data_IF_301594614577
#
_entry.id   IF_301594614577
#
_cell.length_a   1.000
_cell.length_b   1.000
_cell.length_c   1.000
_cell.angle_alpha   90.00
_cell.angle_beta   90.00
_cell.angle_gamma   90.00
#
_symmetry.space_group_name_H-M   'P 1'
#
loop_
_entity.id
_entity.type
_entity.pdbx_description
1 polymer ?
#
# COMPACT_ATOMS: atom_id res chain seq x y z
N UNK A 1 26.15 -0.28 10.19
CA UNK A 1 25.99 -0.75 8.25
C UNK A 1 25.08 0.01 7.70
N UNK A 2 26.23 0.46 6.62
CA UNK A 2 25.17 1.47 5.32
C UNK A 2 24.95 0.49 4.31
N UNK A 3 23.35 -0.19 4.70
CA UNK A 3 22.93 -0.14 4.01
C UNK A 3 22.40 1.00 2.73
N UNK A 4 22.71 1.02 1.60
CA UNK A 4 21.72 2.50 0.99
C UNK A 4 20.95 2.11 -0.36
N UNK A 5 20.12 1.52 0.35
CA UNK A 5 19.01 1.48 -0.23
C UNK A 5 18.07 2.21 -1.10
N UNK A 6 17.64 2.40 -1.92
CA UNK A 6 16.77 3.48 -2.93
C UNK A 6 14.82 2.36 -3.17
N UNK A 7 14.38 3.38 -2.69
CA UNK A 7 13.13 3.31 -3.11
C UNK A 7 12.56 4.21 -3.53
N UNK A 8 11.20 3.55 -4.25
CA UNK A 8 10.02 4.07 -5.49
C UNK A 8 8.76 3.55 -4.38
N UNK A 9 7.81 4.84 -4.00
CA UNK A 9 6.76 4.86 -3.37
C UNK A 9 5.64 5.83 -3.89
N UNK A 10 4.51 5.02 -4.68
CA UNK A 10 3.06 5.33 -5.15
C UNK A 10 2.49 5.48 -3.95
N UNK A 11 1.60 6.33 -4.49
CA UNK A 11 0.57 6.76 -3.21
C UNK A 11 1.58 7.69 -1.92
N UNK A 12 1.86 8.32 -1.76
CA UNK A 12 2.94 8.65 -0.40
C UNK A 12 1.98 10.08 0.10
N UNK A 13 1.00 10.65 -0.55
CA UNK A 13 0.07 11.64 -0.36
C UNK A 13 -1.48 10.91 0.84
N UNK A 14 -1.44 9.74 0.65
CA UNK A 14 -2.25 8.64 0.98
C UNK A 14 -2.64 8.69 2.11
N UNK A 15 -3.16 7.73 3.03
CA UNK A 15 -2.84 7.80 4.55
C UNK A 15 -1.61 6.88 4.88
N UNK A 16 -1.82 5.64 4.49
CA UNK A 16 -0.33 4.78 4.32
C UNK A 16 0.25 5.17 3.92
N UNK A 17 0.86 5.88 2.58
CA UNK A 17 1.46 6.73 1.91
C UNK A 17 2.44 7.29 2.56
N UNK A 18 1.76 8.00 3.34
CA UNK A 18 2.50 9.22 4.14
C UNK A 18 2.75 8.91 5.50
N UNK A 19 2.57 7.56 6.30
CA UNK A 19 3.46 6.59 6.79
C UNK A 19 4.38 6.20 6.39
N UNK A 20 4.28 5.27 5.37
CA UNK A 20 5.57 4.53 4.86
C UNK A 20 6.50 5.66 4.44
N UNK A 21 6.39 6.86 3.81
CA UNK A 21 7.39 7.60 3.83
C UNK A 21 7.98 8.10 4.66
N UNK A 22 7.70 8.12 6.02
CA UNK A 22 7.78 8.97 7.01
C UNK A 22 8.85 7.48 7.58
N UNK A 23 8.72 6.42 7.85
CA UNK A 23 8.99 5.49 8.54
C UNK A 23 10.31 5.38 7.26
N UNK A 24 10.73 5.35 6.00
CA UNK A 24 11.56 4.95 5.05
C UNK A 24 12.45 6.06 5.31
N UNK A 25 12.34 7.56 5.67
CA UNK A 25 12.83 8.92 5.48
C UNK A 25 13.70 8.45 6.75
N UNK A 26 13.22 8.24 8.16
CA UNK A 26 13.73 7.99 9.27
C UNK A 26 14.48 7.06 9.12
N UNK A 27 14.50 5.47 8.63
CA UNK A 27 14.96 4.73 8.49
C UNK A 27 16.58 4.69 7.98
N UNK A 28 17.36 4.40 8.59
CA UNK A 28 19.03 4.21 8.08
C UNK A 28 19.52 3.60 6.69
N UNK A 29 18.64 2.68 6.75
CA UNK A 29 18.57 1.74 5.56
C UNK A 29 18.53 1.49 4.36
N UNK A 30 17.92 3.12 4.23
CA UNK A 30 16.82 3.92 2.90
C UNK A 30 18.26 5.19 2.85
N UNK A 31 18.87 5.40 1.56
CA UNK A 31 19.46 6.23 1.25
C UNK A 31 18.65 7.21 0.55
N UNK A 32 17.64 6.74 -0.26
CA UNK A 32 17.19 7.93 -1.21
C UNK A 32 15.73 7.26 -1.29
N UNK A 33 14.83 8.14 -1.34
CA UNK A 33 13.36 7.52 -1.69
C UNK A 33 13.14 8.28 -2.66
N UNK A 34 12.25 7.94 -3.43
CA UNK A 34 11.73 9.07 -5.17
C UNK A 34 10.30 8.37 -4.34
N UNK A 35 8.97 9.78 -5.09
CA UNK A 35 7.58 9.44 -4.76
C UNK A 35 7.16 9.97 -5.95
N UNK A 36 6.35 9.19 -6.15
CA UNK A 36 5.49 9.86 -7.79
C UNK A 36 4.51 10.27 -7.38
N UNK A 37 3.58 11.76 -7.57
CA UNK A 37 2.78 12.56 -6.92
C UNK A 37 1.99 13.05 -8.24
N UNK A 38 0.57 13.54 -7.58
CA UNK A 38 -0.24 14.07 -8.67
C UNK A 38 -0.12 15.91 -8.93
N UNK A 39 0.52 16.25 -7.82
CA UNK A 39 0.34 17.34 -7.25
C UNK A 39 1.56 17.59 -6.69
N UNK A 40 2.43 18.37 -6.90
CA UNK A 40 3.68 19.39 -5.64
C UNK A 40 2.89 19.35 -3.93
N UNK A 41 3.91 18.69 -3.24
CA UNK A 41 3.73 18.72 -2.14
C UNK A 41 4.55 19.66 -1.20
N UNK A 42 3.96 20.00 -0.13
CA UNK A 42 5.38 20.76 0.68
C UNK A 42 6.14 19.98 1.84
N UNK A 43 6.53 19.04 1.38
CA UNK A 43 7.08 18.23 2.71
C UNK A 43 8.77 17.64 1.58
N UNK A 44 9.64 18.52 2.41
CA UNK A 44 11.18 18.53 1.94
C UNK A 44 12.00 17.53 3.26
N UNK A 45 12.98 16.69 2.41
CA UNK A 45 13.87 15.94 3.58
C UNK A 45 15.13 15.33 2.58
N UNK A 46 16.17 15.31 3.14
CA UNK A 46 17.91 15.29 2.23
C UNK A 46 17.74 13.93 1.33
N UNK A 47 16.86 12.88 1.57
CA UNK A 47 16.67 11.67 1.24
C UNK A 47 15.52 11.72 0.21
N UNK A 48 14.59 12.70 -0.06
CA UNK A 48 13.36 13.12 -0.66
C UNK A 48 13.70 13.51 -2.26
N UNK A 49 13.06 13.13 -3.31
CA UNK A 49 12.87 13.19 -4.42
C UNK A 49 11.51 12.83 -4.61
N UNK A 50 10.77 14.25 -4.93
CA UNK A 50 9.27 13.89 -5.22
C UNK A 50 9.28 14.32 -6.53
N UNK A 51 8.69 13.36 -7.53
CA UNK A 51 8.13 13.56 -8.72
C UNK A 51 6.82 13.79 -9.33
N UNK A 52 6.45 14.80 -10.00
CA UNK A 52 5.22 14.88 -10.41
C UNK A 52 4.98 14.55 -11.36
N UNK A 53 4.07 13.35 -11.85
CA UNK A 53 3.94 12.55 -13.09
C UNK A 53 2.38 12.58 -13.12
N UNK A 54 2.52 12.58 -14.77
CA UNK A 54 1.08 11.82 -15.26
C UNK A 54 0.99 10.33 -15.14
N UNK A 55 0.34 9.99 -14.50
CA UNK A 55 0.25 8.06 -14.00
C UNK A 55 -0.72 7.74 -15.03
N UNK A 56 -0.94 8.24 -16.26
CA UNK A 56 -1.58 7.46 -17.65
C UNK A 56 -0.53 7.90 -18.60
N UNK A 57 1.08 8.61 -18.26
CA UNK A 57 2.11 8.25 -18.95
C UNK A 57 3.36 7.58 -18.19
N UNK A 58 2.90 7.11 -17.10
CA UNK A 58 3.99 6.54 -16.02
C UNK A 58 4.90 5.53 -16.77
N UNK A 59 5.15 5.17 -18.15
CA UNK A 59 5.82 4.47 -18.92
C UNK A 59 7.36 5.84 -19.30
N UNK A 60 6.61 6.55 -19.53
CA UNK A 60 7.88 7.95 -19.50
C UNK A 60 8.68 7.85 -18.53
N UNK A 61 8.66 7.98 -17.18
CA UNK A 61 9.46 7.42 -16.13
C UNK A 61 10.14 6.57 -15.90
N UNK A 62 9.96 5.46 -16.38
CA UNK A 62 10.32 4.24 -16.27
C UNK A 62 12.12 3.89 -15.42
N UNK A 63 12.97 5.30 -16.29
CA UNK A 63 14.06 5.23 -15.12
C UNK A 63 13.89 4.96 -13.95
N UNK A 64 13.14 5.70 -13.36
CA UNK A 64 13.08 5.96 -12.23
C UNK A 64 11.98 4.66 -11.09
N UNK A 65 11.86 3.86 -12.28
CA UNK A 65 11.87 2.24 -11.24
C UNK A 65 12.96 1.81 -11.09
N UNK A 66 14.45 1.83 -11.43
CA UNK A 66 15.68 1.51 -11.04
C UNK A 66 16.14 1.72 -9.48
N UNK A 67 15.16 0.90 -8.98
CA UNK A 67 14.97 0.75 -7.15
C UNK A 67 15.11 -0.25 -6.71
N UNK A 68 16.04 -0.65 -5.75
CA UNK A 68 15.65 -1.60 -4.64
C UNK A 68 14.67 -1.98 -4.31
N UNK A 69 13.83 -1.36 -3.30
CA UNK A 69 12.05 -1.36 -3.26
C UNK A 69 11.27 -0.90 -3.80
N UNK A 70 10.02 -1.01 -4.32
CA UNK A 70 8.85 -0.59 -4.35
C UNK A 70 7.71 -0.78 -3.71
N UNK A 71 7.36 0.56 -3.06
CA UNK A 71 6.14 0.61 -2.40
C UNK A 71 4.73 1.13 -3.01
N UNK A 72 3.66 0.53 -3.24
CA UNK A 72 2.43 0.91 -3.79
C UNK A 72 1.25 1.01 -3.48
N UNK A 73 0.72 2.31 -2.26
CA UNK A 73 0.30 2.43 -1.73
C UNK A 73 -1.63 3.31 -2.25
N UNK A 74 -1.34 3.28 -3.39
CA UNK A 74 -2.43 3.39 -4.42
C UNK A 74 -3.66 2.61 -4.08
N UNK A 75 -4.81 3.77 -3.52
CA UNK A 75 -6.08 3.73 -3.47
C UNK A 75 -7.15 4.21 -3.98
N UNK A 76 -8.09 4.69 -3.96
CA UNK A 76 -9.24 5.44 -4.58
C UNK A 76 -10.57 4.98 -3.68
N UNK A 77 -11.47 5.88 -2.96
CA UNK A 77 -12.68 5.29 -2.64
C UNK A 77 -13.65 5.57 -4.11
N UNK A 78 -15.18 4.66 -3.63
CA UNK A 78 -16.26 4.74 -4.96
C UNK A 78 -16.38 6.36 -5.43
N UNK A 79 -16.81 6.91 -3.62
CA UNK A 79 -16.86 8.36 -3.93
C UNK A 79 -15.88 8.77 -4.54
N UNK A 80 -14.77 9.09 -3.90
CA UNK A 80 -13.70 10.17 -5.05
C UNK A 80 -13.35 9.45 -6.55
N UNK A 81 -13.56 8.09 -7.21
CA UNK A 81 -13.34 7.66 -8.13
C UNK A 81 -14.58 8.27 -9.13
N UNK A 82 -15.75 8.67 -8.47
CA UNK A 82 -17.26 8.54 -9.69
C UNK A 82 -17.53 7.85 -9.96
N UNK A 83 -16.94 7.27 -10.53
CA UNK A 83 -17.31 6.01 -11.81
C UNK A 83 -15.93 4.50 -11.09
N UNK A 84 -16.93 3.50 -11.71
CA UNK A 84 -16.01 1.89 -11.71
C UNK A 84 -14.90 1.99 -12.23
N UNK A 85 -14.98 2.81 -13.68
CA UNK A 85 -13.79 3.00 -14.66
C UNK A 85 -12.56 2.96 -13.73
N UNK A 86 -12.81 4.82 -13.23
CA UNK A 86 -11.85 5.31 -12.44
C UNK A 86 -11.05 4.45 -11.11
N UNK A 87 -12.45 3.94 -10.52
CA UNK A 87 -11.97 3.06 -9.57
C UNK A 87 -10.77 1.88 -9.85
N UNK A 88 -10.69 1.20 -11.21
CA UNK A 88 -10.52 0.30 -11.69
C UNK A 88 -9.30 0.59 -12.28
N UNK A 89 -9.12 2.07 -12.40
CA UNK A 89 -7.89 2.58 -13.34
C UNK A 89 -6.86 2.78 -12.11
N UNK A 90 -7.04 3.20 -11.18
CA UNK A 90 -6.84 3.63 -9.66
C UNK A 90 -6.17 2.04 -9.34
N UNK A 91 -7.08 1.34 -8.95
CA UNK A 91 -6.72 0.35 -7.90
C UNK A 91 -6.36 -0.75 -8.65
N UNK A 92 -6.50 -0.89 -9.97
CA UNK A 92 -5.79 -2.26 -10.58
C UNK A 92 -5.20 -1.55 -12.01
N UNK A 93 -5.23 -0.88 -12.56
CA UNK A 93 -4.14 -0.74 -13.89
C UNK A 93 -3.01 0.69 -14.02
N UNK A 94 -3.00 1.30 -13.08
CA UNK A 94 -2.09 2.37 -12.64
C UNK A 94 -0.88 1.43 -11.15
N UNK A 95 -1.86 -0.15 -10.71
CA UNK A 95 -0.96 -0.57 -10.06
C UNK A 95 0.06 -2.08 -10.77
N UNK A 96 -0.82 -2.52 -11.20
CA UNK A 96 -0.23 -3.41 -12.30
C UNK A 96 1.33 -2.83 -13.24
N UNK A 97 0.60 -1.79 -13.69
CA UNK A 97 1.56 -1.09 -14.50
C UNK A 97 2.74 -0.63 -13.73
N UNK A 98 2.76 -0.22 -12.90
CA UNK A 98 3.93 0.42 -11.85
C UNK A 98 4.69 -1.45 -11.71
N UNK A 99 4.03 -2.45 -11.31
CA UNK A 99 4.32 -3.63 -11.12
C UNK A 99 5.39 -3.75 -12.76
N UNK A 100 4.86 -4.13 -13.73
CA UNK A 100 5.24 -4.50 -14.76
C UNK A 100 6.54 -3.78 -15.14
N UNK A 101 6.94 -2.07 -14.99
CA UNK A 101 7.83 -1.38 -15.02
C UNK A 101 9.18 -1.38 -13.85
N UNK A 102 8.03 -1.89 -12.65
CA UNK A 102 9.58 -2.19 -11.74
C UNK A 102 10.21 -3.49 -12.08
N UNK A 103 9.36 -4.60 -12.51
CA UNK A 103 10.12 -5.84 -13.47
C UNK A 103 10.61 -5.67 -14.02
N UNK A 104 10.87 -4.32 -15.23
CA UNK A 104 11.71 -4.50 -16.60
C UNK A 104 12.66 -3.88 -16.26
N UNK A 105 12.94 -2.98 -14.83
CA UNK A 105 13.87 -2.16 -14.31
C UNK A 105 14.66 -2.99 -13.07
N UNK A 106 14.66 -4.10 -12.95
CA UNK A 106 15.56 -5.20 -11.94
C UNK A 106 14.61 -4.70 -10.88
N UNK A 107 13.71 -4.22 -10.19
CA UNK A 107 13.07 -4.30 -8.70
C UNK A 107 12.76 -5.71 -8.42
N UNK A 108 13.45 -5.89 -7.35
CA UNK A 108 13.29 -7.35 -6.65
C UNK A 108 12.38 -7.45 -5.72
N UNK A 109 12.06 -6.66 -5.29
CA UNK A 109 10.79 -6.50 -3.97
C UNK A 109 9.90 -5.30 -3.97
N UNK A 110 8.64 -5.95 -3.84
CA UNK A 110 7.49 -5.22 -3.77
C UNK A 110 6.65 -5.29 -2.57
N UNK A 111 6.31 -3.98 -2.10
CA UNK A 111 4.78 -4.41 -1.38
C UNK A 111 3.65 -3.24 -1.79
N UNK A 112 2.70 -3.84 -1.79
CA UNK A 112 0.94 -3.45 -2.47
C UNK A 112 0.15 -3.55 -1.66
N UNK A 113 -0.47 -2.20 -1.08
CA UNK A 113 -1.50 -1.76 -0.21
C UNK A 113 -2.77 -2.69 -0.86
N UNK A 114 -3.44 -3.81 -0.80
CA UNK A 114 -4.56 -4.42 -0.73
C UNK A 114 -5.50 -4.21 0.08
N UNK A 115 -6.40 -4.87 0.34
CA UNK A 115 -7.50 -4.72 1.68
C UNK A 115 -8.34 -6.44 2.02
N UNK A 116 -8.18 -6.66 3.12
CA UNK A 116 -9.24 -7.46 3.57
C UNK A 116 -10.72 -8.02 2.70
N UNK A 117 -10.21 -9.33 2.35
CA UNK A 117 -11.34 -9.96 1.54
C UNK A 117 -11.41 -10.15 -0.10
N UNK A 118 -9.89 -9.41 -0.40
CA UNK A 118 -9.61 -9.57 -1.69
C UNK A 118 -9.77 -10.93 -2.24
N UNK A 119 -10.82 -11.03 -3.49
CA UNK A 119 -10.92 -12.17 -4.44
C UNK A 119 -11.51 -11.64 -5.13
N UNK A 120 -10.99 -12.00 -6.63
CA UNK A 120 -10.93 -12.02 -7.68
C UNK A 120 -12.60 -12.40 -8.43
N UNK A 121 -13.27 -13.53 -7.75
CA UNK A 121 -14.29 -14.22 -7.40
C UNK A 121 -15.48 -13.34 -6.96
N UNK A 122 -15.31 -12.68 -6.22
CA UNK A 122 -16.14 -11.59 -5.26
C UNK A 122 -16.84 -11.06 -5.62
N UNK A 123 -18.31 -11.00 -4.97
CA UNK A 123 -19.63 -10.20 -5.20
C UNK A 123 -19.42 -8.91 -5.92
N UNK A 124 -18.50 -8.37 -4.73
CA UNK A 124 -18.39 -6.95 -4.29
C UNK A 124 -17.15 -5.95 -5.57
N UNK A 125 -17.69 -5.36 -6.18
CA UNK A 125 -16.84 -5.41 -6.88
C UNK A 125 -15.28 -4.52 -6.11
N UNK A 126 -15.26 -3.90 -5.10
CA UNK A 126 -14.30 -3.70 -4.21
C UNK A 126 -13.75 -4.71 -3.95
N UNK A 127 -13.67 -5.47 -3.62
CA UNK A 127 -12.73 -6.60 -2.98
C UNK A 127 -12.72 -7.57 -4.49
N UNK A 128 -13.50 -7.21 -5.25
CA UNK A 128 -13.32 -8.16 -6.89
C UNK A 128 -11.99 -7.45 -7.31
N UNK A 129 -11.93 -6.06 -7.59
CA UNK A 129 -11.41 -4.94 -8.37
C UNK A 129 -9.63 -5.97 -7.74
N UNK A 130 -9.87 -5.84 -6.25
CA UNK A 130 -8.51 -5.70 -5.62
C UNK A 130 -7.77 -7.63 -5.47
N UNK A 131 -8.71 -8.70 -5.76
CA UNK A 131 -8.52 -9.64 -5.70
C UNK A 131 -7.90 -9.94 -7.63
N UNK A 132 -8.31 -9.51 -8.25
CA UNK A 132 -7.67 -9.50 -9.75
C UNK A 132 -6.82 -8.97 -9.61
N UNK A 133 -6.11 -7.62 -8.81
CA UNK A 133 -5.12 -7.27 -9.37
C UNK A 133 -3.77 -7.75 -7.99
N UNK A 134 -4.38 -8.30 -6.82
CA UNK A 134 -3.65 -9.06 -6.84
C UNK A 134 -2.85 -10.04 -7.33
N UNK A 135 -3.77 -10.84 -7.88
CA UNK A 135 -3.55 -11.65 -8.96
C UNK A 135 -2.52 -11.60 -10.01
N UNK A 136 -3.02 -10.17 -11.09
CA UNK A 136 -2.03 -9.69 -11.98
C UNK A 136 -1.06 -9.68 -11.49
N UNK A 137 -0.13 -8.95 -10.67
CA UNK A 137 0.54 -8.49 -10.11
C UNK A 137 1.64 -9.56 -9.58
N UNK A 138 0.92 -10.97 -8.95
CA UNK A 138 1.55 -12.13 -8.74
C UNK A 138 1.77 -13.21 -10.23
N UNK A 139 1.51 -12.86 -11.06
CA UNK A 139 2.04 -12.99 -12.21
C UNK A 139 3.32 -12.25 -12.96
N UNK A 140 3.25 -11.37 -12.56
CA UNK A 140 4.34 -10.34 -13.08
C UNK A 140 5.69 -11.22 -12.79
N UNK A 141 5.91 -12.27 -11.33
CA UNK A 141 6.82 -12.64 -11.25
C UNK A 141 8.20 -11.69 -10.39
N UNK A 142 7.52 -10.55 -9.73
CA UNK A 142 8.78 -10.13 -9.10
C UNK A 142 9.29 -10.43 -7.72
N UNK A 143 10.73 -11.25 -7.30
CA UNK A 143 10.95 -12.21 -6.51
C UNK A 143 10.33 -12.31 -5.72
N UNK A 144 10.18 -11.34 -4.44
CA UNK A 144 9.61 -10.85 -3.31
C UNK A 144 8.14 -10.30 -3.47
N UNK A 145 7.03 -10.52 -3.76
CA UNK A 145 6.31 -9.90 -3.68
C UNK A 145 5.06 -9.47 -2.12
N UNK A 146 5.04 -8.71 -2.04
CA UNK A 146 4.05 -8.83 -0.88
C UNK A 146 2.57 -8.00 -0.88
N UNK A 147 1.24 -8.79 -0.59
CA UNK A 147 0.20 -8.03 -0.21
C UNK A 147 -0.23 -7.68 0.79
N UNK A 148 -0.67 -6.33 1.43
CA UNK A 148 -1.36 -5.97 2.63
C UNK A 148 -2.33 -5.74 2.16
N UNK A 149 -2.88 -6.69 3.33
CA UNK A 149 -4.28 -6.81 3.35
C UNK A 149 -5.23 -5.84 4.97
N UNK A 150 -5.01 -5.15 4.94
CA UNK A 150 -5.42 -4.33 6.25
C UNK A 150 -7.23 -4.23 6.05
N UNK A 151 -7.52 -4.49 7.85
CA UNK A 151 -9.43 -4.30 7.67
C UNK A 151 -9.33 -2.62 7.83
N UNK A 152 -10.38 -2.25 8.34
CA UNK A 152 -10.66 -0.81 8.31
C UNK A 152 -9.69 -0.09 9.09
N UNK A 153 -9.13 1.31 8.50
CA UNK A 153 -8.32 1.95 8.51
C UNK A 153 -8.67 3.21 9.23
N UNK A 154 -7.92 3.60 10.72
CA UNK A 154 -7.66 4.86 11.66
C UNK A 154 -6.89 5.61 11.08
N UNK A 155 -7.59 6.76 11.29
CA UNK A 155 -6.43 7.88 10.90
C UNK A 155 -7.33 9.42 10.60
N UNK A 156 -6.09 10.31 11.30
CA UNK A 156 -6.56 11.62 11.48
C UNK A 156 -6.75 12.61 10.45
N UNK A 157 -6.90 11.89 8.89
CA UNK A 157 -7.54 12.72 7.49
C UNK A 157 -9.40 12.77 7.80
N UNK A 158 -9.89 13.46 7.48
CA UNK A 158 -11.08 13.72 7.33
C UNK A 158 -11.73 12.84 6.26
N UNK A 159 -11.78 11.69 5.69
CA UNK A 159 -12.09 10.89 4.95
C UNK A 159 -12.12 9.44 5.45
N UNK A 160 -13.16 9.92 5.86
CA UNK A 160 -14.14 8.35 6.32
C UNK A 160 -14.12 7.19 5.48
N UNK A 161 -12.74 6.48 5.28
CA UNK A 161 -12.64 5.29 5.03
C UNK A 161 -14.00 4.49 5.19
N UNK A 162 -15.10 4.58 4.51
CA UNK A 162 -16.20 3.89 4.40
C UNK A 162 -17.00 3.33 5.88
N UNK A 163 -16.80 4.24 6.33
CA UNK A 163 -17.01 4.40 7.99
C UNK A 163 -18.37 5.27 8.03
N UNK A 164 -19.14 5.71 6.84
CA UNK A 164 -20.43 6.65 6.98
C UNK A 164 -21.87 5.81 7.22
N UNK A 165 -21.39 4.00 6.98
CA UNK A 165 -22.68 3.57 7.66
C UNK A 165 -22.09 2.24 8.31
N UNK A 166 -21.44 2.01 8.94
CA UNK A 166 -20.96 1.10 9.68
C UNK A 166 -20.06 1.42 10.66
N UNK A 167 -19.53 2.33 10.96
CA UNK A 167 -18.71 3.21 12.03
C UNK A 167 -20.05 3.63 13.36
N UNK A 168 -21.03 4.12 13.05
CA UNK A 168 -22.26 4.62 13.56
C UNK A 168 -22.44 2.99 14.63
N UNK A 169 -22.74 2.15 13.65
CA UNK A 169 -23.38 0.78 14.32
C UNK A 169 -22.61 0.04 14.90
N UNK A 170 -21.15 0.00 14.25
CA UNK A 170 -20.33 -0.79 15.63
C UNK A 170 -19.69 -0.29 16.47
N UNK A 171 -19.48 1.27 16.45
CA UNK A 171 -18.45 1.53 17.34
C UNK A 171 -18.45 1.58 18.87
N UNK A 172 -20.30 1.58 19.25
CA UNK A 172 -20.87 0.85 20.82
C UNK A 172 -20.86 -0.24 20.86
N UNK A 173 -21.21 -1.39 20.30
CA UNK A 173 -21.84 -2.97 20.40
C UNK A 173 -21.23 -4.08 20.24
N UNK A 174 -20.30 -3.70 18.84
CA UNK A 174 -19.51 -4.50 19.03
C UNK A 174 -17.79 -4.79 19.23
N UNK A 175 -17.50 -3.91 19.24
CA UNK A 175 -15.84 -3.95 20.14
C UNK A 175 -15.93 -5.01 21.37
N UNK A 176 -16.68 -5.01 22.12
CA UNK A 176 -16.94 -6.04 22.96
C UNK A 176 -16.44 -7.57 22.57
N UNK A 177 -17.42 -7.87 21.69
CA UNK A 177 -17.91 -9.06 20.96
C UNK A 177 -17.00 -9.81 19.63
N UNK A 178 -16.08 -8.84 19.22
CA UNK A 178 -14.95 -9.65 18.34
C UNK A 178 -13.24 -9.92 19.27
N UNK A 179 -13.97 -11.19 19.85
CA UNK A 179 -12.24 -11.56 20.18
C UNK A 179 -12.33 -13.15 19.22
N UNK A 180 -11.08 -13.81 19.32
CA UNK A 180 -10.92 -14.28 18.35
C UNK A 180 -10.87 -14.55 16.97
N UNK A 181 -11.21 -15.41 16.05
CA UNK A 181 -11.22 -15.51 14.73
C UNK A 181 -11.56 -14.19 13.86
N UNK A 182 -12.31 -13.42 14.28
CA UNK A 182 -12.55 -12.01 14.23
C UNK A 182 -11.90 -10.87 14.15
N UNK A 183 -10.50 -10.87 15.41
CA UNK A 183 -9.12 -9.97 15.51
C UNK A 183 -9.29 -8.96 14.26
N UNK A 184 -8.91 -10.22 12.97
CA UNK A 184 -8.35 -9.55 12.12
C UNK A 184 -9.41 -8.73 11.40
N UNK A 185 -10.93 -8.64 11.98
CA UNK A 185 -11.75 -6.93 11.18
C UNK A 185 -11.66 -5.77 12.71
N UNK A 186 -10.56 -5.90 13.16
CA UNK A 186 -10.26 -4.84 14.36
C UNK A 186 -9.50 -3.81 13.39
N UNK A 187 -9.87 -2.41 13.70
CA UNK A 187 -9.24 -0.99 12.59
C UNK A 187 -7.56 -1.29 12.87
N UNK A 188 -6.93 -0.93 11.93
CA UNK A 188 -5.60 -0.94 11.86
C UNK A 188 -4.77 0.66 11.97
N UNK A 189 -4.45 0.75 12.37
CA UNK A 189 -3.63 2.54 12.33
C UNK A 189 -2.65 2.47 11.17
N UNK A 190 -3.10 3.48 10.55
CA UNK A 190 -1.63 3.63 9.05
C UNK A 190 -0.17 3.67 9.14
N UNK A 191 0.42 3.29 10.40
CA UNK A 191 1.55 3.45 10.84
C UNK A 191 1.94 2.77 10.99
N UNK A 192 0.96 1.76 11.84
CA UNK A 192 1.34 0.14 11.72
C UNK A 192 1.26 -1.17 10.81
N UNK A 193 0.46 0.02 9.62
CA UNK A 193 0.87 -1.33 8.13
C UNK A 193 1.96 -0.95 7.75
N UNK A 194 2.64 0.79 7.79
CA UNK A 194 3.67 1.09 6.90
C UNK A 194 5.03 0.24 7.67
N UNK A 195 4.97 0.42 9.38
CA UNK A 195 5.63 -0.60 9.64
C UNK A 195 5.57 -1.65 9.32
N UNK A 196 4.43 -2.75 9.32
CA UNK A 196 4.94 -3.97 8.61
C UNK A 196 5.57 -4.10 7.43
N UNK A 197 4.88 -3.14 6.60
CA UNK A 197 5.55 -3.09 4.71
C UNK A 197 7.14 -2.90 5.38
N UNK A 198 7.48 -2.37 5.39
CA UNK A 198 8.97 -1.97 5.83
C UNK A 198 9.84 -3.08 6.47
N UNK A 199 9.12 -4.03 7.33
CA UNK A 199 9.99 -4.99 8.40
C UNK A 199 9.56 -6.42 7.15
N UNK A 200 8.38 -6.66 6.50
CA UNK A 200 8.66 -7.61 5.65
C UNK A 200 9.36 -7.34 4.29
N UNK A 201 9.59 -6.22 3.84
CA UNK A 201 10.08 -6.51 2.31
C UNK A 201 11.71 -6.06 2.59
N UNK A 202 12.04 -5.78 4.05
CA UNK A 202 13.70 -5.57 4.23
C UNK A 202 13.86 -7.30 4.99
N UNK A 203 12.79 -8.56 4.89
CA UNK A 203 12.85 -9.91 5.12
C UNK A 203 12.98 -10.67 3.43
N UNK A 204 12.63 -9.86 2.66
CA UNK A 204 12.86 -9.97 1.08
C UNK A 204 12.74 -11.30 0.87
N UNK A 205 11.95 -12.70 1.48
CA UNK A 205 11.64 -14.02 1.18
C UNK A 205 10.80 -13.79 -0.13
N UNK A 206 11.73 -14.56 -0.80
CA UNK A 206 11.17 -15.12 -2.07
C UNK A 206 9.59 -15.52 -2.27
N UNK A 207 8.54 -15.24 -3.53
CA UNK A 207 7.49 -15.70 -3.52
C UNK A 207 6.33 -14.57 -3.25
N UNK A 208 4.96 -14.90 -3.72
CA UNK A 208 4.24 -14.25 -3.60
C UNK A 208 3.53 -14.21 -1.50
N UNK A 209 3.56 -13.53 -1.28
CA UNK A 209 2.85 -13.88 0.15
C UNK A 209 1.51 -12.52 0.69
N UNK A 210 0.92 -13.05 1.29
CA UNK A 210 -0.62 -12.62 1.64
C UNK A 210 -0.61 -11.68 2.73
N UNK A 211 0.02 -10.47 3.41
CA UNK A 211 0.08 -10.51 5.09
C UNK A 211 -1.68 -9.70 5.17
N UNK A 212 -2.33 -10.68 6.32
CA UNK A 212 -3.94 -10.20 6.65
C UNK A 212 -3.35 -9.30 7.80
N UNK A 213 -4.27 -8.97 8.19
CA UNK A 213 -5.03 -7.75 9.25
C UNK A 213 -4.19 -7.96 10.35
N UNK A 214 -4.54 -9.28 10.95
CA UNK A 214 -4.16 -9.85 12.45
C UNK A 214 -3.02 -10.01 12.45
N UNK A 215 -1.66 -10.25 11.02
CA UNK A 215 -0.62 -10.41 11.34
C UNK A 215 0.34 -9.24 11.66
N UNK A 216 -0.43 -8.05 10.20
CA UNK A 216 -0.08 -6.74 10.24
C UNK A 216 -0.25 -5.93 11.74
N UNK A 217 -1.00 -6.03 12.34
CA UNK A 217 -1.28 -5.43 13.98
C UNK A 217 -0.50 -6.39 15.14
N UNK A 218 -0.12 -7.58 14.67
CA UNK A 218 0.74 -7.95 15.49
C UNK A 218 2.34 -7.61 15.67
N UNK A 219 2.71 -7.07 13.63
CA UNK A 219 4.18 -6.63 13.67
C UNK A 219 4.01 -5.24 13.76
N UNK A 220 3.09 -4.62 14.09
CA UNK A 220 3.45 -3.52 13.77
C UNK A 220 3.35 -2.69 15.53
N UNK A 221 2.73 -3.55 16.83
CA UNK A 221 2.52 -3.37 17.98
C UNK A 221 3.72 -3.94 18.50
N UNK A 222 4.81 -4.51 18.32
CA UNK A 222 6.19 -4.95 18.34
C UNK A 222 7.15 -4.22 17.98
N UNK A 223 6.52 -3.10 17.36
CA UNK A 223 8.22 -2.02 16.86
C UNK A 223 7.45 -0.92 18.02
N UNK A 224 9.23 -0.80 19.09
CA UNK A 224 8.42 0.78 20.28
C UNK A 224 8.00 1.84 19.38
#
# INVERSE_FOLDING_TARGET
MNSNRSALLIGATGLIGTYVQKEILQNSDYGNLTTFVRNQTTETHSKLNEVIIDFDKMPDYKELFKVDDLFVCLGTTKKKAGTQENFRKVDFDYVVEAARLAKENGVTRIAVVSAIGADEHSRFFYNQVKGEMEKAVSSIGISSTYFFRPSLLLGDRDEFRLGERIGEVLGTVIQPVLRGKWKKYRSVHGQTVAKAMLRFLKDGRNGVHFVESDLIAKIGDLCP
#
